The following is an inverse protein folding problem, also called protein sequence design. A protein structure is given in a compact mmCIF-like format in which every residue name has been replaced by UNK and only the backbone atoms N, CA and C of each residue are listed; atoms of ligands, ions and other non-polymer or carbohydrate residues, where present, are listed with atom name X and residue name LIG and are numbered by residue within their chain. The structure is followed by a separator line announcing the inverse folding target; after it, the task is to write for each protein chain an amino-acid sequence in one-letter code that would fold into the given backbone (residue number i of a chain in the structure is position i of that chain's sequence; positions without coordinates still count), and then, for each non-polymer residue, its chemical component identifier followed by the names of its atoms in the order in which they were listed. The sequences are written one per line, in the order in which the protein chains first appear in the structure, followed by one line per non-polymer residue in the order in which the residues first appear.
data_IF_982687429527
#
_entry.id   IF_982687429527
#
_cell.length_a   1.000
_cell.length_b   1.000
_cell.length_c   1.000
_cell.angle_alpha   90.00
_cell.angle_beta   90.00
_cell.angle_gamma   90.00
#
_symmetry.space_group_name_H-M   'P 1'
#
loop_
_entity.id
_entity.type
_entity.pdbx_description
1 polymer ?
#
# COMPACT_ATOMS: atom_id res chain seq x y z
N UNK A 1 -11.18 -12.69 14.12
CA UNK A 1 -11.67 -12.65 12.42
C UNK A 1 -12.15 -11.53 11.99
N UNK A 2 -12.38 -10.08 12.59
CA UNK A 2 -12.87 -9.21 11.74
C UNK A 2 -12.01 -7.97 11.44
N UNK A 3 -11.03 -7.88 12.15
CA UNK A 3 -9.86 -7.93 12.44
C UNK A 3 -9.07 -7.26 11.06
N UNK A 4 -8.62 -8.82 10.38
CA UNK A 4 -7.84 -9.02 9.13
C UNK A 4 -8.68 -8.60 8.35
N UNK A 5 -9.81 -8.83 8.33
CA UNK A 5 -11.26 -8.48 6.83
C UNK A 5 -10.91 -6.66 6.58
N UNK A 6 -10.75 -6.34 7.93
CA UNK A 6 -11.12 -4.80 7.60
C UNK A 6 -9.54 -4.37 6.98
N UNK A 7 -8.43 -4.53 7.33
CA UNK A 7 -7.14 -4.38 6.91
C UNK A 7 -7.14 -4.80 5.39
N UNK A 8 -7.30 -6.29 4.82
CA UNK A 8 -7.97 -6.66 3.84
C UNK A 8 -8.55 -5.50 3.10
N UNK A 9 -9.52 -4.92 3.01
CA UNK A 9 -10.78 -3.64 2.66
C UNK A 9 -10.11 -2.45 1.91
N UNK A 10 -8.98 -2.52 3.11
CA UNK A 10 -7.94 -1.04 2.70
C UNK A 10 -7.26 -2.13 1.50
N UNK A 11 -6.83 -2.78 1.68
CA UNK A 11 -4.91 -2.76 0.85
C UNK A 11 -5.88 -3.20 -0.33
N UNK A 12 -6.68 -3.69 -1.01
CA UNK A 12 -7.62 -3.98 -2.40
C UNK A 12 -7.26 -3.11 -3.00
N UNK A 13 -7.64 -1.82 -2.97
CA UNK A 13 -7.39 -0.94 -4.03
C UNK A 13 -5.90 -0.40 -3.70
N UNK A 14 -4.66 -0.55 -2.64
CA UNK A 14 -3.85 -0.14 -2.88
C UNK A 14 -3.10 -1.16 -3.64
N UNK A 15 -3.35 -2.31 -3.73
CA UNK A 15 -2.59 -3.60 -4.63
C UNK A 15 -2.99 -3.07 -5.64
N UNK A 16 -4.01 -2.88 -6.17
CA UNK A 16 -3.83 -2.37 -7.78
C UNK A 16 -2.92 -1.33 -8.51
N UNK A 17 -3.21 -0.18 -7.01
CA UNK A 17 -2.45 0.67 -7.50
C UNK A 17 -1.12 0.45 -7.39
N UNK A 18 -0.50 -0.51 -6.86
CA UNK A 18 0.84 -0.42 -6.38
C UNK A 18 1.24 -0.91 -7.33
N UNK A 19 0.53 -2.39 -7.95
CA UNK A 19 1.09 -3.23 -9.24
C UNK A 19 1.20 -2.55 -10.32
N UNK A 20 0.16 -1.29 -10.67
CA UNK A 20 0.12 -0.36 -11.80
C UNK A 20 1.49 0.57 -12.23
N UNK A 21 2.01 0.89 -10.70
CA UNK A 21 3.31 1.82 -10.57
C UNK A 21 4.22 1.03 -10.80
N UNK A 22 4.51 0.05 -10.28
CA UNK A 22 5.64 -0.98 -10.63
C UNK A 22 5.60 -0.71 -12.02
N UNK A 23 4.69 -1.43 -12.76
CA UNK A 23 4.93 -1.96 -14.29
C UNK A 23 4.87 -0.15 -14.93
N UNK A 24 4.77 0.12 -14.57
CA UNK A 24 5.41 1.90 -15.30
C UNK A 24 6.30 2.45 -15.05
N UNK A 25 6.72 2.36 -14.08
CA UNK A 25 8.04 2.58 -13.54
C UNK A 25 8.96 1.59 -14.00
N UNK A 26 8.67 0.46 -14.11
CA UNK A 26 9.83 -0.56 -14.67
C UNK A 26 9.79 -0.71 -16.02
N UNK A 27 8.36 -0.16 -16.51
CA UNK A 27 9.33 0.47 -18.26
C UNK A 27 10.00 1.25 -18.40
N UNK A 28 10.13 2.53 -17.48
CA UNK A 28 11.10 3.89 -17.93
C UNK A 28 12.47 2.91 -17.10
N UNK A 29 12.58 2.41 -16.98
CA UNK A 29 13.46 1.41 -16.18
C UNK A 29 14.21 2.59 -15.26
N UNK A 30 13.24 2.74 -14.09
CA UNK A 30 13.85 3.79 -12.87
C UNK A 30 14.51 2.72 -12.11
N UNK A 31 14.93 3.34 -11.16
CA UNK A 31 15.85 2.34 -10.07
C UNK A 31 14.64 1.86 -8.72
N UNK A 32 14.88 0.62 -8.87
CA UNK A 32 13.73 -0.21 -7.50
C UNK A 32 14.06 1.01 -6.18
N UNK A 33 15.03 1.92 -5.79
CA UNK A 33 14.93 2.28 -5.00
C UNK A 33 14.26 3.83 -5.13
N UNK A 34 14.35 4.02 -6.25
CA UNK A 34 13.08 5.23 -6.78
C UNK A 34 11.31 4.69 -6.37
N UNK A 35 11.23 3.52 -7.05
CA UNK A 35 9.93 2.96 -6.97
C UNK A 35 9.53 2.45 -5.47
N UNK A 36 10.66 2.46 -4.75
CA UNK A 36 10.02 2.27 -3.01
C UNK A 36 9.85 3.37 -2.74
N UNK A 37 10.54 4.84 -3.08
CA UNK A 37 10.23 6.19 -2.07
C UNK A 37 8.92 6.27 -2.67
N UNK A 38 8.30 6.18 -4.08
CA UNK A 38 7.34 6.52 -4.68
C UNK A 38 6.44 5.85 -3.92
N UNK A 39 6.26 4.29 -3.62
CA UNK A 39 5.53 3.67 -2.62
C UNK A 39 5.10 4.49 -1.45
N UNK A 40 6.35 4.55 -0.55
CA UNK A 40 6.34 5.57 0.75
C UNK A 40 5.13 7.24 0.38
N UNK A 41 5.20 7.54 -0.90
CA UNK A 41 4.22 8.55 -0.75
C UNK A 41 2.99 8.21 -1.24
N UNK A 42 2.71 7.36 -2.06
CA UNK A 42 1.35 6.87 -2.08
C UNK A 42 0.52 6.22 -0.98
N UNK A 43 1.22 5.54 0.37
CA UNK A 43 0.93 5.22 1.71
C UNK A 43 0.23 6.61 2.42
N UNK A 44 1.74 7.69 2.56
CA UNK A 44 1.38 8.98 2.99
C UNK A 44 -0.48 9.59 1.96
N UNK A 45 0.06 9.69 1.17
CA UNK A 45 -1.31 10.35 -0.04
C UNK A 45 -2.51 9.22 0.31
N UNK A 46 -2.33 8.26 0.99
CA UNK A 46 -3.96 7.46 0.71
C UNK A 46 -4.01 7.46 2.48
N UNK A 47 -3.38 7.33 3.41
CA UNK A 47 -3.15 8.61 4.75
C UNK A 47 -4.18 9.77 4.87
N UNK A 48 -3.68 10.50 3.76
CA UNK A 48 -4.43 11.36 3.65
C UNK A 48 -5.83 11.53 3.37
N UNK A 49 -5.95 11.03 2.46
CA UNK A 49 -7.21 10.80 1.84
C UNK A 49 -8.09 10.18 2.58
N UNK A 50 -7.84 8.77 3.13
CA UNK A 50 -8.46 8.23 4.02
C UNK A 50 -9.17 9.12 5.23
N UNK A 51 -7.80 9.87 5.41
CA UNK A 51 -8.45 10.85 6.89
C UNK A 51 -8.97 12.40 6.71
N UNK A 52 -9.08 12.73 5.60
CA UNK A 52 -9.96 13.82 5.14
C UNK A 52 -11.55 13.13 4.52
N UNK A 53 -11.33 11.99 3.85
CA UNK A 53 -12.77 11.05 3.60
C UNK A 53 -13.60 10.77 4.34
N UNK A 54 -14.90 9.93 3.58
CA UNK A 54 -15.71 8.64 4.27
C UNK A 54 -14.41 7.67 4.42
N UNK A 55 -13.55 7.76 4.13
CA UNK A 55 -12.36 6.58 4.85
C UNK A 55 -12.57 6.79 6.38
N UNK A 56 -12.52 8.04 6.99
CA UNK A 56 -12.15 8.37 8.19
C UNK A 56 -13.36 7.50 9.08
N UNK A 57 -14.51 7.47 9.06
CA UNK A 57 -15.24 5.77 9.61
C UNK A 57 -14.76 5.23 9.96
N UNK A 58 -13.63 4.32 8.17
CA UNK A 58 -13.78 2.99 8.68
C UNK A 58 -12.24 3.00 9.69
N UNK A 59 -11.63 3.98 9.22
CA UNK A 59 -10.54 4.62 10.18
C UNK A 59 -11.01 4.02 11.76
N UNK A 60 -11.78 5.06 11.94
CA UNK A 60 -12.57 5.11 13.50
C UNK A 60 -13.16 3.46 13.92
N UNK A 61 -13.33 3.02 13.27
CA UNK A 61 -14.00 1.20 13.03
C UNK A 61 -12.96 0.58 13.57
N UNK A 62 -11.83 0.76 12.92
CA UNK A 62 -10.21 0.08 13.26
C UNK A 62 -10.07 0.64 14.50
N UNK A 63 -10.03 1.99 14.46
CA UNK A 63 -9.53 2.04 15.94
C UNK A 63 -10.43 1.70 17.58
N UNK A 64 -11.31 1.34 16.97
CA UNK A 64 -12.25 0.97 17.80
C UNK A 64 -12.08 -0.38 18.32
N UNK A 65 -11.50 -1.28 17.34
CA UNK A 65 -11.21 -2.33 17.10
C UNK A 65 -9.97 -2.74 17.85
N UNK A 66 -9.31 -1.64 18.23
CA UNK A 66 -7.76 -1.30 19.22
C UNK A 66 -6.60 -1.60 18.05
N UNK A 67 -6.73 -1.33 16.77
CA UNK A 67 -5.75 -1.17 15.53
C UNK A 67 -5.37 0.17 15.60
N UNK A 68 -4.51 0.67 15.70
CA UNK A 68 -3.33 2.32 15.43
C UNK A 68 -3.47 2.44 14.31
N UNK A 69 -3.74 3.46 13.80
CA UNK A 69 -3.94 4.21 12.25
C UNK A 69 -2.58 3.70 11.71
N UNK A 70 -1.28 4.30 12.91
CA UNK A 70 0.16 4.29 12.48
C UNK A 70 0.29 2.55 12.16
N UNK A 71 0.16 1.97 12.75
CA UNK A 71 -0.25 0.47 12.94
C UNK A 71 -0.61 -0.38 11.66
N UNK A 72 -1.61 -0.09 11.55
CA UNK A 72 -2.51 -0.55 10.32
C UNK A 72 -1.66 -0.01 8.48
N UNK A 73 -1.23 1.27 8.56
CA UNK A 73 -0.29 1.67 7.66
C UNK A 73 0.77 1.18 7.09
N UNK A 74 1.54 0.73 8.10
CA UNK A 74 3.05 0.41 8.27
C UNK A 74 2.28 -1.50 7.94
N UNK A 75 1.39 -1.99 8.20
CA UNK A 75 1.00 -3.17 8.41
C UNK A 75 0.92 -3.48 6.83
N UNK A 76 0.04 -2.45 6.04
CA UNK A 76 -0.38 -2.06 4.76
C UNK A 76 0.66 -2.05 3.36
N UNK A 77 2.25 -1.57 4.54
CA UNK A 77 3.14 -1.20 3.25
C UNK A 77 3.96 -2.24 3.46
N UNK A 78 4.16 -3.08 4.88
CA UNK A 78 4.78 -4.48 4.90
C UNK A 78 4.63 -5.50 4.20
N UNK A 79 3.09 -5.81 3.93
CA UNK A 79 2.30 -6.57 3.14
C UNK A 79 2.61 -6.28 1.83
N UNK A 80 2.38 -4.93 0.88
CA UNK A 80 2.77 -4.21 -0.06
C UNK A 80 4.10 -4.67 -0.92
N UNK A 81 5.25 -4.67 0.45
CA UNK A 81 6.69 -4.49 0.24
C UNK A 81 6.99 -5.90 -0.18
N UNK A 82 6.52 -7.06 0.71
CA UNK A 82 6.45 -8.30 0.58
C UNK A 82 5.88 -9.26 -1.11
N UNK A 83 4.63 -8.47 -1.97
CA UNK A 83 4.75 -9.01 -2.65
C UNK A 83 4.95 -7.95 -3.63
N UNK A 84 6.03 -6.92 -3.54
CA UNK A 84 6.51 -5.83 -4.70
C UNK A 84 7.67 -6.64 -4.85
N UNK A 85 8.63 -6.81 -4.02
CA UNK A 85 10.30 -7.22 -4.14
C UNK A 85 10.30 -8.41 -5.21
N UNK A 86 9.49 -9.37 -4.69
CA UNK A 86 9.53 -10.66 -5.76
C UNK A 86 8.58 -10.06 -7.18
N UNK A 87 8.14 -9.19 -7.30
CA UNK A 87 7.51 -8.76 -8.41
C UNK A 87 8.27 -7.91 -9.52
N UNK A 88 9.03 -6.97 -9.01
CA UNK A 88 9.90 -5.77 -9.60
C UNK A 88 11.43 -6.99 -9.76
N UNK A 89 11.73 -7.97 -8.84
CA UNK A 89 12.80 -8.65 -9.19
C UNK A 89 12.47 -9.51 -10.54
N UNK A 90 11.58 -10.04 -10.66
CA UNK A 90 11.03 -11.59 -12.14
C UNK A 90 11.03 -10.30 -12.82
N UNK A 91 10.03 -8.84 -12.97
CA UNK A 91 9.81 -8.15 -13.84
C UNK A 91 11.35 -7.32 -14.75
N UNK A 92 12.26 -7.05 -14.03
CA UNK A 92 13.44 -6.51 -14.41
C UNK A 92 14.62 -7.52 -15.28
N UNK A 93 14.16 -9.15 -14.82
CA UNK A 93 14.71 -9.66 -15.84
C UNK A 93 14.03 -10.04 -17.30
N UNK A 94 12.72 -9.46 -17.52
CA UNK A 94 12.07 -9.61 -18.32
C UNK A 94 12.09 -8.17 -19.21
N UNK A 95 12.58 -7.02 -18.47
CA UNK A 95 12.12 -5.45 -19.32
C UNK A 95 13.66 -4.68 -19.64
#
# INVERSE_FOLDING_TARGET
MQQLSSILMFYRPLVLWSFLINIILSFFKVEIITILITKLFLIGFLWYITNETNGKQKLLFCKNLGISTLKLFSLLYLIDLLLSIPFLIILREFV
#
